data_IF_474375265878
#
_entry.id   IF_474375265878
#
_cell.length_a   1.000
_cell.length_b   1.000
_cell.length_c   1.000
_cell.angle_alpha   90.00
_cell.angle_beta   90.00
_cell.angle_gamma   90.00
#
_symmetry.space_group_name_H-M   'P 1'
#
loop_
_entity.id
_entity.type
_entity.pdbx_description
1 polymer ?
#
# COMPACT_ATOMS: atom_id res chain seq x y z
N UNK A 1 -8.13 16.83 -13.00
CA UNK A 1 -7.62 16.88 -14.18
C UNK A 1 -7.22 14.93 -14.26
N UNK A 2 -8.18 14.48 -14.63
CA UNK A 2 -8.28 13.04 -14.95
C UNK A 2 -7.79 12.49 -16.32
N UNK A 3 -7.18 13.36 -17.21
CA UNK A 3 -7.13 12.94 -18.80
C UNK A 3 -5.45 13.88 -19.21
N UNK A 4 -4.30 14.03 -18.06
CA UNK A 4 -2.91 13.77 -18.18
C UNK A 4 -2.59 13.00 -17.97
N UNK A 5 -1.97 12.72 -19.34
CA UNK A 5 -0.68 12.04 -19.67
C UNK A 5 0.47 12.41 -18.98
N UNK A 6 1.41 12.05 -17.87
CA UNK A 6 2.63 12.21 -17.65
C UNK A 6 4.12 11.68 -18.33
N UNK A 7 4.96 12.39 -18.58
CA UNK A 7 6.12 11.95 -19.31
C UNK A 7 6.86 10.46 -18.18
N UNK A 8 7.86 9.77 -18.71
CA UNK A 8 8.51 9.37 -18.13
C UNK A 8 8.95 9.48 -17.04
N UNK A 9 10.06 10.74 -17.32
CA UNK A 9 10.56 11.07 -15.97
C UNK A 9 9.97 11.30 -14.91
N UNK A 10 8.42 11.97 -15.12
CA UNK A 10 7.58 12.06 -14.13
C UNK A 10 6.44 10.74 -13.22
N UNK A 11 6.71 9.62 -13.91
CA UNK A 11 6.13 8.65 -14.06
C UNK A 11 7.09 7.84 -13.07
N UNK A 12 8.48 7.71 -13.85
CA UNK A 12 9.55 6.72 -13.11
C UNK A 12 9.88 7.46 -11.28
N UNK A 13 9.61 8.94 -11.25
CA UNK A 13 9.67 9.73 -10.11
C UNK A 13 8.43 9.30 -8.83
N UNK A 14 7.14 9.37 -9.37
CA UNK A 14 5.75 10.01 -9.45
C UNK A 14 4.66 8.66 -9.08
N UNK A 15 5.03 7.85 -10.28
CA UNK A 15 3.44 6.19 -9.93
C UNK A 15 3.85 5.56 -8.95
N UNK A 16 3.43 5.15 -8.62
CA UNK A 16 2.69 4.16 -7.56
C UNK A 16 2.90 4.69 -6.27
N UNK A 17 3.09 6.28 -5.90
CA UNK A 17 3.11 6.79 -4.40
C UNK A 17 2.64 7.70 -4.25
N UNK A 18 1.89 8.16 -2.85
CA UNK A 18 1.71 8.87 -2.71
C UNK A 18 2.38 9.63 -1.32
N UNK A 19 1.59 10.69 -0.19
CA UNK A 19 2.96 10.91 0.48
C UNK A 19 2.34 9.92 1.96
N UNK A 20 3.07 9.48 2.76
CA UNK A 20 2.59 8.83 3.49
C UNK A 20 1.62 9.98 4.36
N UNK A 21 0.07 8.56 4.43
CA UNK A 21 -1.03 9.44 5.62
C UNK A 21 -0.46 10.03 6.49
N UNK A 22 0.27 9.19 7.36
CA UNK A 22 0.47 9.00 9.03
C UNK A 22 1.29 10.12 9.24
N UNK A 23 2.23 10.61 8.14
CA UNK A 23 3.28 11.66 8.69
C UNK A 23 3.52 13.14 7.55
N UNK A 24 3.07 12.58 6.14
CA UNK A 24 3.48 13.52 5.38
C UNK A 24 4.39 13.20 4.29
N UNK A 25 5.42 11.98 4.91
CA UNK A 25 6.38 11.75 4.47
C UNK A 25 6.31 11.84 2.61
N UNK A 26 7.22 12.03 1.89
CA UNK A 26 7.06 11.94 0.48
C UNK A 26 8.40 10.73 0.06
N UNK A 27 9.41 10.58 0.85
CA UNK A 27 10.00 9.33 0.67
C UNK A 27 9.33 8.14 1.33
N UNK A 28 9.26 7.17 0.37
CA UNK A 28 8.72 5.69 1.08
C UNK A 28 9.10 5.51 2.18
N UNK A 29 8.27 4.92 3.16
CA UNK A 29 8.95 4.11 4.55
C UNK A 29 8.97 3.05 4.12
N UNK A 30 10.42 2.60 4.73
CA UNK A 30 10.67 0.84 5.33
C UNK A 30 9.91 0.46 5.77
N UNK A 31 8.92 -0.57 5.39
CA UNK A 31 7.90 -1.05 6.49
C UNK A 31 8.98 -2.62 6.59
N UNK A 32 10.31 -2.72 7.40
CA UNK A 32 10.98 -3.78 7.95
C UNK A 32 9.74 -4.62 8.83
N UNK A 33 9.10 -5.63 8.46
CA UNK A 33 8.12 -6.44 9.16
C UNK A 33 7.95 -7.54 8.66
N UNK A 34 7.68 -8.45 9.28
CA UNK A 34 7.13 -10.45 8.64
C UNK A 34 5.59 -9.99 9.00
N UNK A 35 5.05 -9.50 9.23
CA UNK A 35 3.64 -9.84 9.76
C UNK A 35 2.57 -8.38 9.85
N UNK A 36 0.83 -8.62 9.72
CA UNK A 36 0.64 -7.24 10.29
C UNK A 36 -0.81 -7.77 11.24
N UNK A 37 -1.00 -6.75 12.07
CA UNK A 37 -1.97 -6.56 13.26
C UNK A 37 -3.45 -6.85 12.11
N UNK A 38 -4.51 -7.42 12.43
CA UNK A 38 -5.76 -7.78 12.30
C UNK A 38 -6.47 -6.70 13.51
N UNK A 39 -7.44 -6.06 12.47
CA UNK A 39 -8.42 -5.44 13.23
C UNK A 39 -9.66 -6.57 14.45
N UNK A 40 -9.77 -7.52 13.68
CA UNK A 40 -10.26 -8.68 14.24
C UNK A 40 -10.45 -9.76 13.45
N UNK A 41 -10.66 -10.98 14.05
CA UNK A 41 -11.37 -12.44 13.79
C UNK A 41 -11.51 -12.28 12.20
N UNK A 42 -12.41 -11.34 12.34
CA UNK A 42 -13.50 -11.32 10.99
C UNK A 42 -12.81 -10.85 9.84
N UNK A 43 -12.29 -9.51 10.21
CA UNK A 43 -11.05 -8.86 9.50
C UNK A 43 -10.19 -9.92 8.58
N UNK A 44 -9.16 -10.76 9.63
CA UNK A 44 -8.48 -11.68 9.12
C UNK A 44 -9.02 -12.85 7.84
N UNK A 45 -10.71 -13.05 8.51
CA UNK A 45 -11.14 -14.11 7.52
C UNK A 45 -11.16 -13.40 6.45
N UNK A 46 -11.84 -12.29 6.50
CA UNK A 46 -12.15 -11.49 4.97
C UNK A 46 -10.62 -11.69 3.83
N UNK A 47 -9.37 -11.36 4.58
CA UNK A 47 -8.22 -10.85 3.97
C UNK A 47 -8.24 -12.49 3.10
N UNK A 48 -7.90 -13.37 4.02
CA UNK A 48 -7.76 -14.88 3.81
C UNK A 48 -8.58 -15.51 2.57
N UNK A 49 -9.88 -15.42 2.60
CA UNK A 49 -11.20 -15.03 1.36
C UNK A 49 -10.99 -14.28 0.38
N UNK A 50 -10.03 -12.94 0.38
CA UNK A 50 -9.64 -12.03 -1.13
C UNK A 50 -11.09 -11.07 -1.13
N UNK A 51 -11.80 -11.46 -0.01
CA UNK A 51 -13.40 -10.14 0.09
C UNK A 51 -12.31 -8.84 0.30
N UNK A 52 -11.50 -8.77 0.86
CA UNK A 52 -11.09 -7.36 1.66
C UNK A 52 -9.90 -7.23 0.58
N UNK A 53 -9.11 -5.88 0.83
CA UNK A 53 -7.46 -5.83 0.15
C UNK A 53 -6.90 -5.29 1.67
N UNK A 54 -5.93 -5.73 1.69
CA UNK A 54 -4.96 -5.58 2.93
C UNK A 54 -3.72 -6.56 3.23
N UNK A 55 -2.58 -6.21 3.96
CA UNK A 55 -1.52 -6.91 3.91
C UNK A 55 -1.92 -8.14 5.19
N UNK A 56 -1.61 -9.27 4.56
CA UNK A 56 -1.45 -10.57 5.53
C UNK A 56 0.04 -10.58 6.34
N UNK A 57 0.97 -11.26 5.35
CA UNK A 57 2.50 -11.24 5.77
C UNK A 57 3.19 -11.02 4.59
N UNK A 58 4.36 -10.45 4.65
CA UNK A 58 5.24 -9.92 3.89
C UNK A 58 5.95 -10.38 2.47
N UNK A 59 5.20 -12.34 2.54
CA UNK A 59 5.53 -13.41 1.35
C UNK A 59 4.14 -13.38 0.91
N UNK A 60 3.11 -12.43 0.47
CA UNK A 60 2.01 -13.30 -0.16
C UNK A 60 1.62 -11.63 -0.61
N UNK A 61 1.80 -10.45 -0.04
CA UNK A 61 1.76 -8.79 -0.16
C UNK A 61 2.99 -8.54 -0.36
#
# INVERSE_FOLDING_TARGET
MPDREFGLETLCLHAGQLPDPATGARAVPIYQTTSYQFNSSEHAANLFALAEIGNIYTRIM
#
